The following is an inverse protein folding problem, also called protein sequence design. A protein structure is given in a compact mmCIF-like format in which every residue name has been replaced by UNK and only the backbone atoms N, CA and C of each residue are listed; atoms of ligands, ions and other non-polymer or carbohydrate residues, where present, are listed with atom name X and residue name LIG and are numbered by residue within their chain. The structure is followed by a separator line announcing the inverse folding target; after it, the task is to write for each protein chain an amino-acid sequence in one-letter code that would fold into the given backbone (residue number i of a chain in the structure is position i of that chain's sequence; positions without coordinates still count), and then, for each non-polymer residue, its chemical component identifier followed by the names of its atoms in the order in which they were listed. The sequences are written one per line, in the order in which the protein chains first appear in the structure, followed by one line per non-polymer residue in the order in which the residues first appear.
data_IF_822625570511
#
_entry.id   IF_822625570511
#
_cell.length_a   1.000
_cell.length_b   1.000
_cell.length_c   1.000
_cell.angle_alpha   90.00
_cell.angle_beta   90.00
_cell.angle_gamma   90.00
#
_symmetry.space_group_name_H-M   'P 1'
#
loop_
_entity.id
_entity.type
_entity.pdbx_description
1 polymer ?
#
# COMPACT_ATOMS: atom_id res chain seq x y z
N UNK A 1 63.19 4.27 48.87
CA UNK A 1 62.36 3.24 47.95
C UNK A 1 61.42 3.76 47.13
N UNK A 2 60.77 5.15 47.39
CA UNK A 2 59.59 5.96 46.63
C UNK A 2 59.89 6.66 45.50
N UNK A 3 61.23 6.69 45.12
CA UNK A 3 61.53 7.51 43.60
C UNK A 3 61.45 6.65 42.62
N UNK A 4 61.67 5.47 42.41
CA UNK A 4 61.37 4.54 41.18
C UNK A 4 60.44 4.34 41.18
N UNK A 5 59.08 4.58 42.00
CA UNK A 5 57.73 4.39 41.18
C UNK A 5 57.42 5.26 40.69
N UNK A 6 57.48 6.31 40.69
CA UNK A 6 56.87 7.95 39.86
C UNK A 6 57.25 7.46 38.90
N UNK A 7 58.52 7.08 38.44
CA UNK A 7 59.01 7.08 37.07
C UNK A 7 58.44 6.20 35.97
N UNK A 8 58.08 5.07 36.61
CA UNK A 8 57.67 4.40 35.75
C UNK A 8 55.97 4.59 35.21
N UNK A 9 55.23 5.40 36.44
CA UNK A 9 53.66 5.76 36.37
C UNK A 9 53.47 6.83 35.36
N UNK A 10 54.33 7.68 35.18
CA UNK A 10 54.48 8.66 33.96
C UNK A 10 54.77 8.21 32.54
N UNK A 11 55.60 6.95 32.54
CA UNK A 11 55.48 6.26 31.11
C UNK A 11 54.50 5.55 30.83
N UNK A 12 53.73 5.06 32.13
CA UNK A 12 52.59 4.36 31.17
C UNK A 12 51.68 5.14 31.39
N UNK A 13 50.72 5.99 31.65
CA UNK A 13 49.76 7.18 31.40
C UNK A 13 50.11 7.56 30.21
N UNK A 14 51.32 7.95 29.65
CA UNK A 14 52.07 8.81 28.29
C UNK A 14 51.96 7.61 27.26
N UNK A 15 51.60 6.35 27.21
CA UNK A 15 51.53 5.09 26.78
C UNK A 15 50.01 4.91 26.31
N UNK A 16 49.50 5.09 27.55
CA UNK A 16 47.65 5.11 27.00
C UNK A 16 47.20 6.10 26.68
N UNK A 17 47.58 7.20 26.66
CA UNK A 17 46.74 8.73 25.47
C UNK A 17 47.74 8.84 24.58
N UNK A 18 48.31 7.84 23.54
CA UNK A 18 49.13 7.32 22.42
C UNK A 18 49.15 6.63 22.01
N UNK A 19 47.95 5.39 22.28
CA UNK A 19 47.25 4.03 21.86
C UNK A 19 45.86 4.00 21.76
N UNK A 20 45.42 5.54 22.14
CA UNK A 20 43.78 5.52 21.62
C UNK A 20 43.58 6.89 20.82
N UNK A 21 44.77 6.74 20.03
CA UNK A 21 44.38 7.39 18.91
C UNK A 21 45.34 6.96 17.69
N UNK A 22 45.49 5.88 17.60
CA UNK A 22 45.75 4.49 16.42
C UNK A 22 44.73 3.28 15.95
N UNK A 23 43.76 3.20 16.73
CA UNK A 23 42.83 2.78 15.91
C UNK A 23 41.71 2.94 15.02
N UNK A 24 42.36 4.23 13.99
CA UNK A 24 42.45 4.39 12.72
C UNK A 24 43.21 3.98 11.82
N UNK A 25 42.03 3.36 10.73
CA UNK A 25 42.63 2.23 10.10
C UNK A 25 42.46 0.58 10.29
N UNK A 26 41.10 0.47 10.43
CA UNK A 26 40.96 -1.23 9.59
C UNK A 26 39.22 -1.67 9.96
N UNK A 27 38.27 -0.27 9.08
CA UNK A 27 37.11 -0.82 8.04
C UNK A 27 36.86 0.14 7.47
N UNK A 28 37.37 0.12 5.94
CA UNK A 28 36.62 1.11 5.01
C UNK A 28 35.28 0.56 4.73
N UNK A 29 34.78 0.57 5.57
CA UNK A 29 32.82 1.16 5.02
C UNK A 29 32.03 1.74 5.90
N UNK A 30 32.65 3.02 5.84
CA UNK A 30 31.55 4.01 6.14
C UNK A 30 30.41 3.68 5.00
N UNK A 31 28.94 3.80 5.55
CA UNK A 31 28.20 3.59 4.65
C UNK A 31 28.39 4.42 4.21
N UNK A 32 28.24 4.19 2.56
CA UNK A 32 28.47 5.57 1.47
C UNK A 32 27.89 6.35 2.16
N UNK A 33 28.13 7.60 1.85
CA UNK A 33 27.39 8.72 2.02
C UNK A 33 25.77 8.77 1.80
N UNK A 34 24.76 8.58 2.59
CA UNK A 34 23.81 8.50 2.61
C UNK A 34 22.98 9.26 1.59
N UNK A 35 22.36 8.79 0.46
CA UNK A 35 22.20 9.26 -0.70
C UNK A 35 21.41 10.98 -0.66
N UNK A 36 22.39 11.65 -1.33
CA UNK A 36 21.62 12.93 -1.08
C UNK A 36 20.48 12.92 -2.16
N UNK A 37 19.84 11.53 -2.75
CA UNK A 37 18.71 11.28 -2.88
C UNK A 37 17.27 12.49 -2.69
N UNK A 38 16.87 13.08 -2.96
CA UNK A 38 15.51 13.93 -2.99
C UNK A 38 14.23 12.56 -3.21
N UNK A 39 14.16 12.11 -2.32
CA UNK A 39 12.66 10.98 -2.10
C UNK A 39 12.93 9.61 -1.71
N UNK A 40 12.14 8.34 -2.22
CA UNK A 40 12.54 7.58 -1.08
C UNK A 40 13.89 6.64 -1.07
N UNK A 41 14.38 5.94 -0.43
CA UNK A 41 15.49 5.30 -0.66
C UNK A 41 15.75 3.72 0.26
N UNK A 42 16.02 2.88 -0.35
CA UNK A 42 15.69 1.70 -0.04
C UNK A 42 17.26 0.31 0.29
N UNK A 43 17.86 0.51 1.28
CA UNK A 43 18.73 -0.17 0.82
C UNK A 43 19.28 -1.42 2.54
N UNK A 44 19.18 -2.67 2.35
CA UNK A 44 19.55 -3.31 3.04
C UNK A 44 18.69 -3.52 3.85
N UNK A 45 17.50 -3.30 3.45
CA UNK A 45 16.15 -3.53 3.87
C UNK A 45 15.86 -2.20 5.16
N UNK A 46 16.52 -1.36 4.79
CA UNK A 46 16.47 0.64 5.69
C UNK A 46 15.73 1.27 4.55
N UNK A 47 14.51 1.61 5.14
CA UNK A 47 14.08 2.73 4.68
C UNK A 47 14.41 4.09 5.21
N UNK A 48 14.25 5.10 4.37
CA UNK A 48 14.87 6.31 3.89
C UNK A 48 14.11 7.29 3.55
N UNK A 49 13.87 8.60 3.33
CA UNK A 49 13.17 9.63 3.34
C UNK A 49 13.87 10.85 3.07
N UNK A 50 14.40 11.23 2.06
CA UNK A 50 15.23 12.76 1.81
C UNK A 50 16.71 12.07 2.96
N UNK A 51 17.07 11.29 2.60
CA UNK A 51 18.10 10.63 3.15
C UNK A 51 18.02 10.81 4.62
N UNK A 52 16.75 10.59 5.63
CA UNK A 52 16.17 10.21 6.28
C UNK A 52 15.76 8.88 6.73
N UNK A 53 16.17 8.36 7.87
CA UNK A 53 15.80 6.73 8.24
C UNK A 53 14.33 6.65 9.35
N UNK A 54 13.73 5.89 8.41
CA UNK A 54 12.74 5.73 9.57
C UNK A 54 11.77 4.13 9.21
N UNK A 55 10.84 3.94 10.08
CA UNK A 55 10.59 2.52 9.87
C UNK A 55 9.03 2.06 9.16
N UNK A 56 8.86 1.13 8.40
CA UNK A 56 7.71 0.77 8.05
C UNK A 56 6.95 0.21 8.46
N UNK A 57 6.93 -0.04 9.93
CA UNK A 57 6.03 -0.46 11.46
C UNK A 57 6.58 0.52 12.60
N UNK A 58 7.28 1.52 11.61
CA UNK A 58 7.05 2.76 13.27
C UNK A 58 5.95 3.54 13.55
N UNK A 59 6.19 4.27 14.47
CA UNK A 59 4.90 5.57 14.53
C UNK A 59 5.09 6.54 13.21
N UNK A 60 4.21 6.82 12.74
CA UNK A 60 3.52 7.38 11.76
C UNK A 60 4.11 9.12 12.01
N UNK A 61 4.25 9.79 13.33
CA UNK A 61 4.65 10.45 13.82
C UNK A 61 6.41 10.91 13.34
N UNK A 62 7.01 9.87 13.35
CA UNK A 62 8.65 9.81 13.28
C UNK A 62 8.39 9.98 11.08
N UNK A 63 8.09 9.46 10.69
CA UNK A 63 7.67 9.63 9.24
C UNK A 63 7.32 11.15 9.09
N UNK A 64 6.14 11.95 9.46
CA UNK A 64 5.49 12.98 9.42
C UNK A 64 6.73 14.36 9.94
N UNK A 65 7.48 14.10 11.01
CA UNK A 65 7.91 14.82 11.06
C UNK A 65 9.54 14.49 10.18
N UNK A 66 9.80 14.09 9.25
CA UNK A 66 10.58 14.44 8.08
C UNK A 66 9.92 14.49 7.03
N UNK A 67 8.67 14.35 6.76
CA UNK A 67 7.99 14.38 5.45
C UNK A 67 7.48 15.79 5.43
N UNK A 68 6.60 16.34 6.79
CA UNK A 68 6.30 17.17 7.18
C UNK A 68 4.33 16.79 7.52
N UNK A 69 3.53 17.26 7.78
CA UNK A 69 2.67 17.19 8.27
C UNK A 69 1.57 16.85 7.37
N UNK A 70 0.85 15.82 7.23
CA UNK A 70 -0.33 15.64 6.12
C UNK A 70 -1.47 16.67 5.77
N UNK A 71 -1.49 16.91 4.01
CA UNK A 71 -2.28 17.71 3.73
C UNK A 71 -3.48 17.45 4.67
N UNK A 72 -4.01 16.00 4.36
CA UNK A 72 -5.55 15.44 4.79
C UNK A 72 -4.95 13.72 5.85
N UNK A 73 -6.36 14.21 6.70
CA UNK A 73 -6.54 12.54 7.39
C UNK A 73 -7.51 12.15 6.70
N UNK A 74 -8.08 10.95 6.80
CA UNK A 74 -9.12 10.07 6.30
C UNK A 74 -9.31 8.72 6.72
N UNK A 75 -10.44 9.01 7.27
CA UNK A 75 -10.70 7.71 7.89
C UNK A 75 -12.08 7.45 6.97
N UNK A 76 -11.65 6.06 6.36
CA UNK A 76 -12.49 5.15 5.96
C UNK A 76 -13.12 3.81 7.05
N UNK A 77 -14.13 3.40 6.49
CA UNK A 77 -15.05 2.49 7.61
C UNK A 77 -15.47 1.39 6.69
N UNK A 78 -15.51 0.10 6.84
CA UNK A 78 -16.16 -0.62 6.06
C UNK A 78 -16.59 -1.42 6.86
N UNK A 79 -17.56 -2.82 6.72
CA UNK A 79 -18.37 -3.58 7.51
C UNK A 79 -19.06 -3.09 8.60
N UNK A 80 -19.26 -3.79 9.78
CA UNK A 80 -19.84 -3.23 10.89
C UNK A 80 -21.82 -3.59 10.74
N UNK A 81 -21.71 -4.68 9.46
CA UNK A 81 -23.50 -4.71 9.32
C UNK A 81 -23.28 -6.25 9.75
N UNK A 82 -24.86 -6.80 9.46
CA UNK A 82 -24.68 -8.03 10.35
C UNK A 82 -25.70 -8.40 8.71
N UNK A 83 -25.42 -9.31 7.94
CA UNK A 83 -25.97 -10.64 7.13
C UNK A 83 -26.53 -11.30 7.61
N UNK A 84 -28.05 -11.58 7.18
CA UNK A 84 -28.43 -12.31 7.23
C UNK A 84 -29.26 -13.35 6.31
N UNK A 85 -29.66 -14.24 6.06
CA UNK A 85 -29.85 -15.47 5.17
C UNK A 85 -30.68 -16.97 5.62
N UNK A 86 -31.90 -16.49 4.73
CA UNK A 86 -32.87 -17.79 4.93
C UNK A 86 -32.72 -19.06 3.88
N UNK A 87 -32.74 -20.09 3.98
CA UNK A 87 -32.87 -20.81 3.02
C UNK A 87 -34.07 -22.31 2.75
N UNK A 88 -34.86 -22.36 1.93
CA UNK A 88 -35.98 -22.90 2.17
C UNK A 88 -35.02 -24.31 0.74
N UNK A 89 -34.98 -25.62 1.42
CA UNK A 89 -34.23 -26.42 0.68
C UNK A 89 -35.08 -27.42 -0.22
N UNK A 90 -36.50 -27.20 0.31
CA UNK A 90 -37.20 -28.05 -0.46
C UNK A 90 -38.05 -27.39 -1.53
N UNK A 91 -38.32 -26.26 -1.61
CA UNK A 91 -38.61 -25.08 -2.84
C UNK A 91 -37.64 -24.37 -3.36
N UNK A 92 -36.16 -24.70 -3.13
CA UNK A 92 -35.20 -24.20 -3.95
C UNK A 92 -35.09 -22.57 -3.52
N UNK A 93 -35.39 -21.94 -2.61
CA UNK A 93 -35.36 -20.64 -2.60
C UNK A 93 -34.35 -20.24 -1.12
N UNK A 94 -34.20 -18.93 -1.84
CA UNK A 94 -32.89 -18.46 -0.79
C UNK A 94 -33.09 -17.11 -0.71
N UNK A 95 -33.07 -16.51 0.54
CA UNK A 95 -33.21 -14.75 0.48
C UNK A 95 -32.03 -14.45 1.86
N UNK A 96 -31.65 -13.38 1.31
CA UNK A 96 -30.94 -12.40 2.37
C UNK A 96 -31.71 -11.20 2.60
N UNK A 97 -31.19 -10.66 3.63
CA UNK A 97 -30.97 -8.69 3.73
C UNK A 97 -30.46 -8.18 3.15
N UNK A 98 -31.02 -7.08 2.49
CA UNK A 98 -30.61 -6.03 1.66
C UNK A 98 -29.87 -5.16 2.40
N UNK A 99 -29.39 -3.96 1.78
CA UNK A 99 -28.83 -2.77 2.11
C UNK A 99 -30.23 -1.74 2.91
N UNK A 100 -31.50 -2.23 2.02
CA UNK A 100 -32.38 -1.78 2.66
C UNK A 100 -33.30 -1.88 3.87
N UNK A 101 -32.38 -2.73 4.43
CA UNK A 101 -33.11 -3.52 5.92
C UNK A 101 -34.23 -4.29 4.87
N UNK A 102 -34.61 -4.96 3.74
CA UNK A 102 -35.52 -5.96 3.18
C UNK A 102 -35.35 -6.85 2.65
N UNK A 103 -35.88 -8.21 2.86
CA UNK A 103 -35.44 -9.94 2.55
C UNK A 103 -36.06 -9.73 0.51
N UNK A 104 -35.03 -9.97 0.57
CA UNK A 104 -34.96 -10.25 -1.41
C UNK A 104 -34.64 -11.58 -1.34
N UNK A 105 -35.67 -12.27 -2.22
CA UNK A 105 -35.58 -13.93 -2.28
C UNK A 105 -35.64 -14.13 -4.24
N UNK A 106 -34.65 -15.16 -4.25
CA UNK A 106 -34.22 -15.58 -5.03
C UNK A 106 -34.66 -17.00 -5.72
N UNK A 107 -34.95 -17.69 -6.26
CA UNK A 107 -35.34 -18.78 -7.07
C UNK A 107 -33.96 -19.66 -7.35
N UNK A 108 -33.27 -20.61 -7.22
CA UNK A 108 -32.41 -21.33 -6.98
C UNK A 108 -32.71 -22.29 -8.14
N UNK A 109 -33.84 -22.70 -8.06
CA UNK A 109 -33.77 -23.49 -9.42
C UNK A 109 -34.31 -23.10 -11.26
N UNK A 110 -33.46 -22.32 -11.23
CA UNK A 110 -33.45 -21.32 -12.34
C UNK A 110 -31.84 -21.15 -12.63
N UNK A 111 -31.16 -21.83 -14.16
CA UNK A 111 -30.27 -21.87 -14.27
C UNK A 111 -29.35 -19.60 -14.22
N UNK A 112 -30.13 -19.13 -13.75
CA UNK A 112 -29.47 -17.82 -13.80
C UNK A 112 -30.54 -17.41 -12.46
N UNK A 113 -30.40 -17.63 -11.32
CA UNK A 113 -31.16 -17.09 -10.14
C UNK A 113 -30.69 -15.55 -9.91
N UNK A 114 -32.81 -14.92 -10.09
CA UNK A 114 -33.05 -13.76 -10.33
C UNK A 114 -33.77 -13.24 -8.97
N UNK A 115 -33.64 -12.48 -8.58
CA UNK A 115 -34.96 -11.60 -7.49
C UNK A 115 -36.28 -12.21 -7.93
N UNK A 116 -36.79 -12.86 -7.47
CA UNK A 116 -38.38 -13.42 -7.20
C UNK A 116 -39.14 -12.18 -6.91
N UNK A 117 -38.92 -11.74 -5.69
CA UNK A 117 -39.61 -10.99 -4.91
C UNK A 117 -39.35 -9.66 -3.68
N UNK A 118 -39.61 -9.13 -3.36
CA UNK A 118 -38.98 -8.83 -2.35
C UNK A 118 -39.65 -8.04 -1.21
N UNK A 119 -39.69 -8.44 0.31
CA UNK A 119 -40.43 -8.30 1.11
C UNK A 119 -39.50 -7.57 2.01
N UNK A 120 -40.72 -7.17 2.91
CA UNK A 120 -40.52 -5.70 4.00
C UNK A 120 -39.48 -6.36 5.03
N UNK A 121 -39.88 -8.07 5.60
CA UNK A 121 -39.35 -8.46 6.45
C UNK A 121 -39.18 -9.87 6.17
N UNK A 122 -38.65 -10.53 6.80
CA UNK A 122 -39.15 -12.48 7.00
C UNK A 122 -40.02 -12.42 7.21
N UNK A 123 -40.90 -11.95 7.89
CA UNK A 123 -42.23 -12.72 8.19
C UNK A 123 -43.29 -12.81 7.22
N UNK A 124 -43.33 -11.45 6.01
CA UNK A 124 -43.63 -11.63 4.80
C UNK A 124 -43.73 -12.78 4.07
N UNK A 125 -42.29 -13.19 4.12
CA UNK A 125 -41.89 -14.10 3.29
C UNK A 125 -42.06 -15.52 3.81
N UNK A 126 -42.00 -15.48 5.11
CA UNK A 126 -42.67 -16.83 5.63
C UNK A 126 -43.81 -17.19 5.49
N UNK A 127 -44.65 -16.04 5.34
CA UNK A 127 -46.31 -16.85 5.36
C UNK A 127 -46.52 -16.74 3.79
N UNK A 128 -45.75 -16.43 2.96
CA UNK A 128 -45.98 -17.14 1.38
C UNK A 128 -45.57 -18.66 1.09
N UNK A 129 -44.35 -18.35 1.87
CA UNK A 129 -43.17 -19.67 1.32
C UNK A 129 -43.10 -20.83 2.23
N UNK A 130 -43.87 -20.67 3.42
CA UNK A 130 -43.62 -21.79 4.34
C UNK A 130 -42.49 -20.91 5.48
N UNK A 131 -42.26 -22.05 6.37
CA UNK A 131 -40.84 -22.14 7.13
C UNK A 131 -39.74 -22.53 6.95
N UNK A 132 -38.67 -21.67 7.06
CA UNK A 132 -37.33 -21.62 6.00
C UNK A 132 -36.89 -22.87 7.11
N UNK A 133 -35.73 -24.03 6.04
CA UNK A 133 -34.92 -24.93 6.66
C UNK A 133 -33.66 -24.67 7.04
N UNK A 134 -33.36 -23.78 6.88
CA UNK A 134 -31.81 -22.60 6.86
C UNK A 134 -31.96 -21.39 7.77
N UNK A 135 -31.14 -21.18 8.68
CA UNK A 135 -31.12 -19.43 9.48
C UNK A 135 -29.53 -19.27 9.33
N UNK A 136 -28.95 -18.12 8.63
CA UNK A 136 -27.85 -18.04 9.18
C UNK A 136 -27.54 -16.26 9.23
N UNK A 137 -26.84 -16.01 10.36
CA UNK A 137 -26.68 -14.87 10.78
C UNK A 137 -24.80 -14.18 10.95
N UNK A 138 -24.25 -13.25 10.24
CA UNK A 138 -22.80 -13.44 9.50
C UNK A 138 -22.79 -11.77 10.30
N UNK A 139 -21.79 -11.98 11.32
CA UNK A 139 -21.88 -10.40 12.33
C UNK A 139 -20.39 -9.98 10.94
N UNK A 140 -20.13 -8.84 10.58
CA UNK A 140 -18.78 -8.58 10.06
C UNK A 140 -18.43 -7.41 11.01
N UNK A 141 -17.26 -7.55 11.43
CA UNK A 141 -16.65 -6.28 12.09
C UNK A 141 -16.71 -5.14 11.40
N UNK A 142 -16.49 -4.03 12.22
CA UNK A 142 -16.44 -2.79 11.90
C UNK A 142 -14.75 -2.64 11.84
N UNK A 143 -14.32 -2.34 10.41
CA UNK A 143 -13.30 -2.70 10.21
C UNK A 143 -12.72 -0.52 9.83
N UNK A 144 -11.95 -0.32 10.66
CA UNK A 144 -11.54 1.35 10.54
C UNK A 144 -10.18 1.43 9.88
N UNK A 145 -10.01 1.97 8.99
CA UNK A 145 -8.80 2.17 8.10
C UNK A 145 -8.41 3.62 8.17
N UNK A 146 -7.62 3.99 8.93
CA UNK A 146 -6.41 5.59 8.68
C UNK A 146 -5.86 5.90 7.93
N UNK A 147 -5.99 6.78 6.86
CA UNK A 147 -4.81 7.11 6.05
C UNK A 147 -4.27 9.12 6.45
N UNK A 148 -2.82 9.00 5.98
CA UNK A 148 -2.41 9.94 6.36
C UNK A 148 -2.05 10.70 5.02
N UNK A 149 -2.33 11.45 4.04
CA UNK A 149 -2.34 12.04 2.44
C UNK A 149 -1.46 13.13 2.35
N UNK A 150 -0.51 12.77 1.70
CA UNK A 150 0.29 14.36 1.29
C UNK A 150 -0.27 14.63 -0.72
N UNK A 151 -1.16 14.92 -0.84
CA UNK A 151 -1.79 15.30 -2.16
C UNK A 151 -1.12 16.08 -3.11
N UNK A 152 0.22 17.05 -2.51
CA UNK A 152 0.88 17.73 -3.83
C UNK A 152 2.41 16.40 -3.99
N UNK A 153 2.57 15.72 -3.17
CA UNK A 153 3.53 14.93 -2.81
C UNK A 153 3.43 13.20 -3.50
N UNK A 154 2.01 12.93 -3.96
CA UNK A 154 1.64 11.78 -4.39
C UNK A 154 1.53 10.76 -3.36
N UNK A 155 1.64 10.85 -1.88
CA UNK A 155 2.01 9.80 -0.94
C UNK A 155 0.95 9.72 0.10
N UNK A 156 0.53 8.69 0.18
CA UNK A 156 -0.68 8.07 0.99
C UNK A 156 0.37 6.87 1.78
N UNK A 157 -0.60 7.10 3.10
CA UNK A 157 -0.03 6.00 4.39
C UNK A 157 -0.98 5.80 5.13
N UNK A 158 -1.39 4.36 4.78
CA UNK A 158 -2.01 3.71 5.90
C UNK A 158 -1.73 3.27 7.14
N UNK A 159 -2.03 3.38 8.47
CA UNK A 159 -1.49 3.09 9.63
C UNK A 159 -2.87 2.20 10.61
N UNK A 160 -2.12 1.31 11.44
CA UNK A 160 -2.86 0.66 12.49
C UNK A 160 -3.36 1.77 13.29
N UNK A 161 -4.18 0.60 13.70
CA UNK A 161 -4.98 1.95 15.27
C UNK A 161 -4.00 2.12 16.19
N UNK A 162 -2.87 1.52 16.16
CA UNK A 162 -1.81 1.81 17.12
C UNK A 162 -0.93 3.17 17.20
N UNK A 163 -1.78 3.77 15.58
CA UNK A 163 -0.87 4.67 15.03
C UNK A 163 0.59 4.78 13.99
N UNK A 164 0.95 3.14 14.00
CA UNK A 164 2.10 2.54 13.50
C UNK A 164 1.64 2.87 11.85
N UNK A 165 2.78 2.69 11.32
CA UNK A 165 3.06 2.89 9.67
C UNK A 165 2.44 0.88 9.33
N UNK A 166 1.44 1.05 8.28
CA UNK A 166 1.44 -0.19 8.02
C UNK A 166 1.63 -0.40 6.52
N UNK A 167 1.35 0.66 5.49
CA UNK A 167 1.82 0.27 4.12
C UNK A 167 1.73 2.15 3.69
N UNK A 168 2.95 2.36 3.20
CA UNK A 168 3.19 3.68 2.34
C UNK A 168 2.80 3.37 0.67
N UNK A 169 1.94 4.55 -0.08
CA UNK A 169 1.42 4.12 -1.15
C UNK A 169 2.27 5.80 -2.15
N UNK A 170 3.27 5.28 -2.82
CA UNK A 170 3.56 6.61 -4.22
C UNK A 170 3.04 6.52 -5.20
N UNK A 171 1.85 6.86 -5.70
CA UNK A 171 0.90 6.96 -6.66
C UNK A 171 1.70 7.89 -7.91
N UNK A 172 2.72 6.89 -8.79
CA UNK A 172 3.42 7.24 -9.98
C UNK A 172 2.06 7.42 -11.11
N UNK A 173 0.72 7.31 -10.84
CA UNK A 173 0.06 7.33 -12.18
C UNK A 173 -1.25 7.79 -11.46
N UNK A 174 -1.66 8.87 -12.04
CA UNK A 174 -2.94 9.10 -11.09
C UNK A 174 -4.57 8.42 -11.29
N UNK A 175 -4.92 8.43 -10.54
CA UNK A 175 -6.03 7.01 -10.11
C UNK A 175 -7.20 7.52 -11.01
N UNK A 176 -7.37 8.86 -12.04
CA UNK A 176 -8.21 9.61 -13.15
C UNK A 176 -7.60 8.66 -14.37
N UNK A 177 -6.50 8.67 -14.20
CA UNK A 177 -6.01 8.07 -15.86
C UNK A 177 -5.73 6.38 -16.06
N UNK A 178 -6.54 6.01 -15.01
CA UNK A 178 -6.74 4.19 -14.94
C UNK A 178 -8.03 3.83 -15.06
N UNK A 179 -9.22 5.09 -14.72
CA UNK A 179 -10.60 4.82 -14.40
C UNK A 179 -11.31 5.75 -14.84
N UNK A 180 -11.96 5.91 -15.99
CA UNK A 180 -13.33 6.98 -16.03
C UNK A 180 -14.04 6.98 -15.00
N UNK A 181 -14.19 8.03 -14.12
CA UNK A 181 -14.83 8.26 -13.12
C UNK A 181 -16.14 9.31 -13.18
N UNK A 182 -17.39 8.05 -12.88
CA UNK A 182 -18.70 8.29 -13.35
C UNK A 182 -19.18 10.06 -12.55
N UNK A 183 -19.96 11.01 -13.17
CA UNK A 183 -20.24 12.00 -12.03
C UNK A 183 -20.60 11.74 -10.68
N UNK A 184 -21.64 10.33 -10.67
CA UNK A 184 -22.42 9.59 -9.37
C UNK A 184 -20.88 9.65 -8.16
N UNK A 185 -19.63 8.72 -9.01
CA UNK A 185 -19.15 8.87 -8.11
C UNK A 185 -18.06 9.94 -7.66
N UNK A 186 -17.94 10.91 -8.48
CA UNK A 186 -17.65 12.46 -8.39
C UNK A 186 -18.21 12.75 -7.23
N UNK A 187 -19.47 12.73 -7.16
CA UNK A 187 -20.21 13.50 -6.30
C UNK A 187 -20.61 12.29 -4.56
N UNK A 188 -19.84 11.07 -4.48
CA UNK A 188 -19.91 10.47 -3.41
C UNK A 188 -18.66 10.36 -3.14
N UNK A 189 -18.77 11.12 -1.63
CA UNK A 189 -17.58 11.33 -0.87
C UNK A 189 -17.50 9.61 -0.46
N UNK A 190 -17.87 9.00 -0.44
CA UNK A 190 -17.59 7.60 0.53
C UNK A 190 -16.66 6.75 -0.76
N UNK A 191 -16.98 7.10 -2.06
CA UNK A 191 -16.89 5.66 -3.06
C UNK A 191 -15.14 6.15 -3.24
N UNK A 192 -14.01 5.65 -2.37
CA UNK A 192 -13.38 5.09 -3.41
C UNK A 192 -11.49 6.05 -3.78
N UNK A 193 -12.06 7.64 -3.31
CA UNK A 193 -11.55 8.47 -3.85
C UNK A 193 -10.88 8.71 -2.53
N UNK A 194 -11.49 9.11 -1.62
CA UNK A 194 -10.99 10.15 -0.36
C UNK A 194 -9.38 9.94 0.12
N UNK A 195 -8.86 8.56 -0.33
CA UNK A 195 -7.34 8.41 -0.03
C UNK A 195 -6.39 8.65 -0.85
N UNK A 196 -6.99 8.37 -2.33
CA UNK A 196 -5.82 8.79 -3.12
C UNK A 196 -4.95 10.58 -2.96
N UNK A 197 -4.10 10.65 -3.66
CA UNK A 197 -3.51 11.69 -3.40
C UNK A 197 -4.09 12.51 -4.48
N UNK A 198 -4.23 13.93 -4.58
CA UNK A 198 -4.66 14.82 -5.56
C UNK A 198 -3.44 14.86 -7.06
N UNK A 199 -2.29 14.77 -6.69
CA UNK A 199 -0.99 14.91 -7.25
C UNK A 199 -0.79 13.42 -7.43
N UNK A 200 0.39 13.03 -8.51
CA UNK A 200 1.19 12.04 -8.79
C UNK A 200 2.57 12.45 -7.94
N UNK A 201 2.81 11.34 -7.71
CA UNK A 201 4.32 10.88 -7.33
C UNK A 201 5.82 11.14 -8.30
N UNK A 202 5.61 12.52 -7.73
CA UNK A 202 7.60 12.99 -9.25
C UNK A 202 8.76 12.83 -8.40
N UNK A 203 8.81 12.05 -7.63
CA UNK A 203 10.74 12.02 -6.30
C UNK A 203 11.42 11.09 -6.97
N UNK A 204 12.29 11.01 -6.50
CA UNK A 204 13.33 9.64 -6.36
C UNK A 204 12.80 9.07 -6.57
N UNK A 205 12.97 7.97 -6.40
CA UNK A 205 12.84 6.14 -6.08
C UNK A 205 14.68 5.44 -6.32
N UNK A 206 14.88 5.42 -5.37
CA UNK A 206 15.87 4.36 -5.35
C UNK A 206 16.15 2.85 -4.42
N UNK A 207 16.59 1.51 -4.92
CA UNK A 207 16.64 0.34 -4.39
C UNK A 207 18.32 0.23 -4.87
N UNK A 208 18.60 -0.23 -3.71
CA UNK A 208 20.06 -1.01 -3.61
C UNK A 208 20.85 -0.38 -3.90
N UNK A 209 20.85 1.25 -4.58
CA UNK A 209 21.83 1.90 -5.05
C UNK A 209 21.73 1.90 -6.58
N UNK A 210 20.28 1.63 -7.34
CA UNK A 210 20.25 2.32 -8.44
C UNK A 210 18.44 3.19 -8.55
N UNK A 211 19.11 4.08 -8.92
CA UNK A 211 17.43 4.64 -8.86
C UNK A 211 16.91 5.48 -10.24
N UNK A 212 15.75 5.64 -9.82
CA UNK A 212 14.45 6.71 -11.06
C UNK A 212 13.87 7.90 -10.27
N UNK A 213 13.60 8.25 -12.05
CA UNK A 213 13.21 9.76 -11.24
C UNK A 213 11.85 10.03 -12.03
N UNK A 214 10.90 9.80 -11.49
CA UNK A 214 9.52 9.64 -11.42
C UNK A 214 8.72 10.73 -12.26
N UNK A 215 10.00 11.67 -12.00
CA UNK A 215 9.35 13.27 -13.04
C UNK A 215 9.81 13.17 -14.06
N UNK A 216 10.34 12.44 -14.48
CA UNK A 216 11.13 12.27 -16.19
C UNK A 216 10.46 10.92 -16.84
N UNK A 217 9.97 10.20 -16.33
CA UNK A 217 9.41 8.94 -16.60
C UNK A 217 8.07 8.36 -17.76
N UNK A 218 7.42 9.57 -17.81
CA UNK A 218 6.49 9.83 -18.52
C UNK A 218 5.36 8.51 -18.28
N UNK A 219 4.53 7.94 -18.82
CA UNK A 219 3.23 7.12 -18.72
C UNK A 219 3.67 5.63 -19.97
N UNK A 220 4.71 5.66 -19.99
CA UNK A 220 4.98 4.15 -20.89
C UNK A 220 6.39 4.02 -20.15
N UNK A 221 6.48 3.70 -18.59
CA UNK A 221 7.63 3.88 -17.94
C UNK A 221 8.12 2.68 -17.25
N UNK A 222 7.14 1.79 -17.56
CA UNK A 222 7.18 -0.08 -16.55
C UNK A 222 8.85 -0.18 -16.84
N UNK A 223 8.94 -0.79 -18.33
CA UNK A 223 10.53 -1.49 -18.42
C UNK A 223 11.67 -0.70 -18.20
N UNK A 224 11.63 0.82 -18.11
CA UNK A 224 12.49 1.67 -17.45
C UNK A 224 12.97 1.94 -16.32
N UNK A 225 11.88 2.16 -15.85
CA UNK A 225 11.62 1.78 -14.03
C UNK A 225 12.03 0.18 -13.60
N UNK A 226 11.71 -0.99 -14.22
CA UNK A 226 12.75 -2.02 -14.11
C UNK A 226 13.76 -2.41 -14.13
N UNK A 227 14.19 -1.64 -15.28
CA UNK A 227 16.23 -1.72 -15.42
C UNK A 227 16.71 -1.06 -14.65
N UNK A 228 16.02 0.40 -14.43
CA UNK A 228 16.62 1.62 -13.71
C UNK A 228 16.59 1.31 -12.83
N UNK A 229 15.76 0.61 -12.14
CA UNK A 229 16.25 -0.22 -10.72
C UNK A 229 17.13 -1.26 -10.51
N UNK A 230 17.14 -2.12 -11.50
CA UNK A 230 17.93 -3.56 -11.83
C UNK A 230 17.06 -4.55 -11.29
N UNK A 231 16.34 -4.21 -11.25
CA UNK A 231 15.18 -5.13 -10.72
C UNK A 231 14.63 -6.06 -11.80
N UNK A 232 15.51 -6.85 -12.79
CA UNK A 232 15.12 -7.62 -14.25
C UNK A 232 15.62 -8.97 -13.48
N UNK A 233 14.96 -10.03 -13.97
CA UNK A 233 14.99 -11.31 -14.13
C UNK A 233 13.97 -11.85 -13.09
N UNK A 234 14.33 -13.28 -12.50
CA UNK A 234 13.39 -14.38 -11.93
C UNK A 234 13.66 -13.91 -10.33
N UNK A 235 14.24 -13.41 -9.89
CA UNK A 235 14.97 -13.33 -8.78
C UNK A 235 13.63 -12.03 -8.05
N UNK A 236 12.77 -11.98 -8.84
CA UNK A 236 11.77 -10.80 -7.97
C UNK A 236 10.51 -11.46 -8.60
N UNK A 237 9.60 -11.50 -8.11
CA UNK A 237 8.21 -12.22 -8.44
C UNK A 237 6.81 -11.34 -8.57
N UNK A 238 6.30 -11.59 -9.75
CA UNK A 238 6.84 -12.67 -10.95
C UNK A 238 7.87 -12.06 -11.49
N UNK A 239 8.39 -13.12 -12.86
CA UNK A 239 9.19 -12.50 -13.32
C UNK A 239 9.00 -11.58 -14.69
N UNK A 240 9.59 -10.43 -14.41
CA UNK A 240 9.21 -9.32 -15.36
C UNK A 240 9.00 -8.87 -16.71
N UNK A 241 8.65 -10.40 -17.40
CA UNK A 241 8.55 -10.40 -19.10
C UNK A 241 7.60 -10.46 -18.98
N UNK A 242 6.52 -11.03 -18.03
CA UNK A 242 4.96 -10.87 -18.35
C UNK A 242 4.36 -9.82 -18.87
N UNK A 243 3.93 -9.65 -19.51
CA UNK A 243 2.87 -7.72 -19.98
C UNK A 243 2.10 -7.99 -18.83
N UNK A 244 1.55 -8.73 -17.60
CA UNK A 244 0.23 -8.06 -17.11
C UNK A 244 0.75 -8.31 -15.35
N UNK A 245 1.63 -8.08 -15.15
CA UNK A 245 2.49 -8.20 -13.77
C UNK A 245 3.02 -7.34 -13.09
N UNK A 246 2.86 -7.03 -11.97
CA UNK A 246 3.30 -6.35 -10.83
C UNK A 246 4.82 -7.17 -10.67
N UNK A 247 5.68 -6.38 -9.51
CA UNK A 247 7.01 -6.76 -9.15
C UNK A 247 6.87 -6.52 -7.61
N UNK A 248 7.19 -7.67 -7.24
CA UNK A 248 7.19 -7.94 -5.59
C UNK A 248 8.51 -7.98 -5.43
N UNK A 249 9.53 -7.27 -4.55
CA UNK A 249 10.64 -7.36 -3.22
C UNK A 249 10.29 -7.58 -2.69
N UNK A 250 10.49 -8.71 -1.94
CA UNK A 250 10.60 -9.43 -0.06
C UNK A 250 11.93 -9.17 -0.31
N UNK A 251 12.11 -8.13 1.02
CA UNK A 251 13.28 -8.33 1.89
C UNK A 251 13.19 -8.93 3.13
N UNK A 252 13.66 -9.29 4.20
CA UNK A 252 13.74 -9.71 5.58
C UNK A 252 12.43 -9.22 6.57
N UNK A 253 12.24 -7.65 6.31
CA UNK A 253 11.14 -6.69 7.16
C UNK A 253 10.67 -5.93 6.20
N UNK A 254 10.71 -6.23 5.05
CA UNK A 254 10.18 -4.98 3.39
C UNK A 254 9.82 -5.91 2.57
N UNK A 255 8.60 -5.30 2.39
CA UNK A 255 8.12 -5.58 1.00
C UNK A 255 8.13 -4.11 -0.25
N UNK A 256 8.21 -4.34 -0.89
CA UNK A 256 8.10 -3.23 -1.95
C UNK A 256 7.46 -3.97 -3.27
N UNK A 257 6.11 -3.32 -3.48
CA UNK A 257 5.34 -4.06 -4.57
C UNK A 257 5.14 -2.82 -5.62
N UNK A 258 5.61 -3.20 -6.77
CA UNK A 258 5.36 -1.79 -8.09
C UNK A 258 4.22 -2.57 -8.73
N UNK A 259 3.18 -1.89 -8.33
CA UNK A 259 1.86 -2.41 -9.51
C UNK A 259 2.23 -2.01 -10.86
N UNK A 260 1.83 -2.68 -12.13
CA UNK A 260 1.76 -2.15 -13.06
C UNK A 260 0.19 -2.10 -13.57
N UNK A 261 0.22 -0.85 -14.66
CA UNK A 261 -0.78 -0.27 -14.69
C UNK A 261 -0.71 -0.12 -16.55
N UNK A 262 -1.67 -1.23 -17.68
CA UNK A 262 -1.59 -1.27 -19.19
C UNK A 262 -3.12 -1.38 -19.49
N UNK A 263 -3.28 -0.18 -20.25
CA UNK A 263 -5.06 0.12 -20.82
C UNK A 263 -4.85 -0.80 -22.27
N UNK A 264 -3.55 -1.20 -22.49
CA UNK A 264 -3.57 -1.78 -23.61
C UNK A 264 -4.70 -3.56 -23.90
N UNK A 265 -4.34 -3.65 -22.43
CA UNK A 265 -4.97 -5.12 -22.50
C UNK A 265 -6.42 -5.27 -21.83
N UNK A 266 -6.74 -4.17 -22.13
CA UNK A 266 -8.26 -3.95 -21.35
C UNK A 266 -9.07 -4.15 -20.08
N UNK A 267 -9.89 -2.83 -20.30
CA UNK A 267 -10.83 -2.90 -19.39
C UNK A 267 -12.01 -2.41 -19.83
N UNK A 268 -13.32 -2.50 -19.77
CA UNK A 268 -14.30 -1.59 -20.33
C UNK A 268 -14.56 -0.61 -19.57
N UNK A 269 -13.81 -0.25 -18.85
CA UNK A 269 -14.09 1.02 -17.08
C UNK A 269 -13.07 1.93 -17.17
N UNK A 270 -11.74 1.80 -18.27
CA UNK A 270 -10.88 2.88 -18.50
C UNK A 270 -10.65 3.01 -19.62
N UNK A 271 -10.01 4.62 -19.55
CA UNK A 271 -9.27 5.20 -20.60
C UNK A 271 -8.68 4.93 -21.91
N UNK A 272 -9.36 4.63 -22.82
CA UNK A 272 -8.86 3.77 -24.46
C UNK A 272 -7.80 4.43 -24.51
N UNK A 273 -6.80 3.72 -25.02
CA UNK A 273 -5.37 4.06 -26.03
C UNK A 273 -5.48 5.73 -26.65
N UNK A 274 -6.62 5.67 -27.61
CA UNK A 274 -7.27 6.59 -28.32
C UNK A 274 -7.73 7.43 -27.69
N UNK A 275 -7.66 7.97 -26.55
CA UNK A 275 -8.03 9.36 -25.64
C UNK A 275 -6.88 9.57 -25.15
N UNK A 276 -6.14 8.98 -24.48
CA UNK A 276 -4.72 9.29 -23.77
C UNK A 276 -3.85 8.66 -24.27
N UNK A 277 -3.82 7.99 -25.44
CA UNK A 277 -2.39 7.34 -25.09
C UNK A 277 -2.33 5.84 -24.51
N UNK A 278 -0.74 5.35 -25.08
CA UNK A 278 -0.39 4.13 -24.44
C UNK A 278 0.30 4.53 -23.03
N UNK A 279 -0.78 3.85 -22.15
CA UNK A 279 -0.49 4.01 -20.82
C UNK A 279 0.76 2.30 -20.35
N UNK A 280 1.45 2.33 -19.80
CA UNK A 280 2.06 1.41 -19.65
C UNK A 280 3.42 1.79 -18.45
N UNK A 281 2.82 1.83 -17.41
CA UNK A 281 3.25 2.56 -16.17
C UNK A 281 3.24 1.79 -14.95
N UNK A 282 4.32 2.22 -14.03
CA UNK A 282 4.13 2.14 -12.38
C UNK A 282 2.80 2.54 -12.39
N UNK A 283 2.01 1.99 -11.66
CA UNK A 283 0.44 2.46 -11.21
C UNK A 283 1.02 3.05 -9.86
N UNK A 284 1.56 2.27 -8.83
CA UNK A 284 1.90 2.87 -7.91
C UNK A 284 3.12 1.99 -6.88
N UNK A 285 3.97 2.74 -6.22
CA UNK A 285 4.97 1.63 -5.35
C UNK A 285 4.25 1.66 -3.73
N UNK A 286 3.89 0.57 -3.65
CA UNK A 286 3.65 -0.22 -2.08
C UNK A 286 4.93 -0.49 -1.52
N UNK A 287 5.00 -0.07 -0.11
CA UNK A 287 5.94 -0.11 0.90
C UNK A 287 5.77 -0.49 1.99
N UNK A 288 5.79 -1.80 2.34
CA UNK A 288 5.28 -2.35 3.75
C UNK A 288 5.78 -3.62 4.44
N UNK A 289 5.79 -3.98 5.17
CA UNK A 289 6.02 -4.95 6.47
C UNK A 289 5.84 -6.18 5.84
#
# INVERSE_FOLDING_TARGET
MINKILGNISKLILGFLIVSNLVSCQNKSQPKQISNSLGFYIQDSLTYYNGQKFNIVGPIKDFVDIIGKADRIVIDSSGGNTNKSWKWNKSGFYAFLNKRKKVEVYNLNIDNPKIEKEYNNIDEAVKVLGNFDEYKEDKIPLDIRKYHVWDKLGIEVYVTEKDEINCIYLHTLHYSKTKEISKEELENTDLVYNNAPKQEYKGMFTYNGHTVDFSKMGYDNWFKTVKGLNIEGESYEPPGDSKEWSRIISERNLSVEMLRDINELGSTDGFHVSEIGVVNAVKYIQISN
#
